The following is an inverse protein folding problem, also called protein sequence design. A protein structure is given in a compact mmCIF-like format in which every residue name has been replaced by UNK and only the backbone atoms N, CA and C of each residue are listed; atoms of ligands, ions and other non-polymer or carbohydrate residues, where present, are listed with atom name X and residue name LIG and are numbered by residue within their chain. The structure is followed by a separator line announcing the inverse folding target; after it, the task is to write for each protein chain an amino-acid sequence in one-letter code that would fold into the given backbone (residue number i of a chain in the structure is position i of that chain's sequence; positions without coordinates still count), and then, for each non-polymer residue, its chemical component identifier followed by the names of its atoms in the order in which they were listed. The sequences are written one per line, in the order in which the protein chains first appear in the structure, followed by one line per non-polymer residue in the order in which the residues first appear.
data_IF_064683155346
#
_entry.id   IF_064683155346
#
_cell.length_a   1.000
_cell.length_b   1.000
_cell.length_c   1.000
_cell.angle_alpha   90.00
_cell.angle_beta   90.00
_cell.angle_gamma   90.00
#
_symmetry.space_group_name_H-M   'P 1'
#
loop_
_entity.id
_entity.type
_entity.pdbx_description
1 polymer ?
#
# COMPACT_ATOMS: atom_id res chain seq x y z
N UNK A 1 4.50 17.19 0.09
CA UNK A 1 5.11 16.39 0.35
C UNK A 1 5.06 14.88 0.23
N UNK A 2 6.24 14.31 -0.18
CA UNK A 2 5.77 12.50 -0.75
C UNK A 2 6.29 12.11 0.20
N UNK A 3 5.76 11.08 0.60
CA UNK A 3 5.78 9.85 1.41
C UNK A 3 5.63 8.35 0.70
N UNK A 4 6.89 8.02 0.66
CA UNK A 4 7.09 6.68 -0.08
C UNK A 4 7.22 5.09 0.78
N UNK A 5 6.08 4.14 1.38
CA UNK A 5 6.45 2.76 1.73
C UNK A 5 6.80 1.89 0.40
N UNK A 6 8.18 1.41 0.71
CA UNK A 6 8.29 -0.10 0.10
C UNK A 6 8.39 -1.00 1.02
N UNK A 7 8.02 -2.01 0.29
CA UNK A 7 8.59 -3.28 1.43
C UNK A 7 8.75 -4.48 0.12
N UNK A 8 9.12 -6.09 -0.07
CA UNK A 8 9.02 -7.01 -0.95
C UNK A 8 8.34 -8.21 0.13
N UNK A 9 7.46 -9.16 -0.49
CA UNK A 9 6.77 -9.90 -0.37
C UNK A 9 6.33 -11.19 -0.95
N UNK A 10 6.94 -12.39 -0.81
CA UNK A 10 6.70 -13.29 -1.72
C UNK A 10 7.29 -13.22 -3.29
N UNK A 11 8.58 -12.64 -3.30
CA UNK A 11 9.07 -12.06 -4.38
C UNK A 11 8.16 -10.79 -4.99
N UNK A 12 7.44 -10.47 -4.43
CA UNK A 12 6.71 -9.25 -5.31
C UNK A 12 7.00 -7.83 -4.59
N UNK A 13 7.64 -6.79 -5.37
CA UNK A 13 7.97 -5.14 -4.92
C UNK A 13 6.23 -4.59 -4.69
N UNK A 14 6.07 -4.15 -3.51
CA UNK A 14 5.37 -3.16 -2.87
C UNK A 14 5.56 -2.27 -2.96
N UNK A 15 4.99 -1.09 -3.34
CA UNK A 15 5.35 0.45 -3.43
C UNK A 15 4.03 1.42 -3.22
N UNK A 16 3.97 1.75 -1.96
CA UNK A 16 2.48 2.51 -2.25
C UNK A 16 3.37 3.98 -1.60
N UNK A 17 2.72 5.08 -2.82
CA UNK A 17 2.85 6.61 -2.54
C UNK A 17 1.70 7.12 -1.36
N UNK A 18 2.02 8.29 -0.92
CA UNK A 18 1.31 8.81 -0.63
C UNK A 18 1.49 10.55 -1.10
N UNK A 19 0.95 11.48 -2.11
CA UNK A 19 1.33 12.70 -1.94
C UNK A 19 0.26 13.37 -2.14
N UNK A 20 0.32 14.52 -0.80
CA UNK A 20 -1.01 15.29 -0.33
C UNK A 20 -1.58 16.49 -1.13
N UNK A 21 -1.09 16.53 -2.54
CA UNK A 21 -2.23 16.67 -3.77
C UNK A 21 -2.39 16.16 -4.39
N UNK A 22 -2.08 14.82 -4.92
CA UNK A 22 -1.92 13.84 -6.01
C UNK A 22 -2.14 12.39 -5.66
N UNK A 23 -2.65 12.35 -4.08
CA UNK A 23 -3.30 11.42 -3.68
C UNK A 23 -2.61 10.39 -3.27
N UNK A 24 -2.94 9.20 -3.18
CA UNK A 24 -2.40 7.92 -3.06
C UNK A 24 -2.55 6.72 -3.91
N UNK A 25 -0.99 6.02 -3.83
CA UNK A 25 -1.33 4.83 -5.09
C UNK A 25 -0.33 3.45 -4.91
N UNK A 26 -0.79 2.47 -5.17
CA UNK A 26 -0.55 1.27 -5.12
C UNK A 26 0.42 0.53 -6.26
N UNK A 27 1.21 0.41 -6.10
CA UNK A 27 2.37 -0.39 -6.55
C UNK A 27 2.91 -2.09 -6.71
N UNK A 28 2.38 -2.63 -7.76
CA UNK A 28 2.94 -4.10 -7.71
C UNK A 28 3.77 -4.27 -9.08
N UNK A 29 5.59 -4.50 -8.52
CA UNK A 29 6.27 -5.07 -9.43
C UNK A 29 6.15 -3.91 -10.19
N UNK A 30 6.18 -2.06 -9.58
CA UNK A 30 6.14 -1.27 -10.94
C UNK A 30 5.04 -1.18 -11.46
N UNK A 31 4.13 -1.54 -11.54
CA UNK A 31 2.49 -1.67 -12.14
C UNK A 31 1.22 -1.46 -11.02
N UNK A 32 0.62 0.12 -11.32
CA UNK A 32 0.13 0.71 -10.92
C UNK A 32 -1.37 -0.34 -11.03
N UNK A 33 -1.57 -0.65 -9.34
CA UNK A 33 -2.80 -1.64 -8.95
C UNK A 33 -3.53 -0.58 -8.92
N UNK A 34 -4.24 0.20 -8.04
CA UNK A 34 -5.66 1.38 -7.32
C UNK A 34 -4.22 2.45 -6.77
N UNK A 35 -5.37 3.47 -7.17
CA UNK A 35 -5.54 5.02 -6.37
C UNK A 35 -6.37 5.68 -6.16
N UNK A 36 -6.05 6.52 -5.13
CA UNK A 36 -7.32 6.83 -4.75
C UNK A 36 -6.87 9.05 -5.47
N UNK A 37 -7.70 9.51 -5.76
CA UNK A 37 -7.06 11.05 -6.44
C UNK A 37 -7.61 11.88 -5.26
N UNK A 38 -6.66 13.12 -5.08
CA UNK A 38 -7.09 14.51 -3.95
C UNK A 38 -6.72 13.98 -3.09
N UNK A 39 -7.12 15.07 -2.28
CA UNK A 39 -6.91 15.55 -0.59
C UNK A 39 -7.81 14.09 0.58
N UNK A 40 -6.91 12.42 0.69
CA UNK A 40 -7.72 12.23 1.84
C UNK A 40 -7.30 11.99 3.21
N UNK A 41 -7.88 11.87 4.54
CA UNK A 41 -7.28 12.00 5.46
C UNK A 41 -7.28 9.88 6.17
N UNK A 42 -8.28 10.03 4.98
CA UNK A 42 -8.35 8.00 5.22
C UNK A 42 -8.51 7.70 4.02
N UNK A 43 -7.18 6.72 3.24
CA UNK A 43 -7.38 5.87 2.35
C UNK A 43 -7.32 4.48 2.33
N UNK A 44 -7.84 3.82 1.44
CA UNK A 44 -7.70 2.23 0.73
C UNK A 44 -7.46 1.67 -0.55
N UNK A 45 -6.73 1.33 -0.30
CA UNK A 45 -5.88 0.76 -1.39
C UNK A 45 -5.95 -0.85 -1.81
N UNK A 46 -6.08 -1.81 -2.94
CA UNK A 46 -6.37 -2.71 -3.01
C UNK A 46 -5.62 -3.26 -4.29
N UNK A 47 -5.07 -4.56 -4.12
CA UNK A 47 -4.38 -4.93 -5.37
C UNK A 47 -4.38 -6.49 -5.22
N UNK A 48 -3.41 -7.09 -6.46
CA UNK A 48 -3.65 -8.20 -6.17
C UNK A 48 -1.81 -8.85 -5.92
N UNK A 49 -1.37 -9.57 -5.60
CA UNK A 49 -0.03 -10.20 -5.60
C UNK A 49 -0.03 -11.74 -6.42
N UNK A 50 0.60 -11.62 -7.55
CA UNK A 50 0.80 -12.74 -8.11
C UNK A 50 2.09 -13.61 -7.41
N UNK A 51 1.81 -14.40 -6.50
CA UNK A 51 2.91 -15.03 -5.96
C UNK A 51 2.79 -16.24 -6.47
N UNK A 52 4.13 -17.57 -6.41
CA UNK A 52 4.40 -18.81 -7.08
C UNK A 52 3.14 -19.53 -6.53
N UNK A 53 2.63 -19.58 -4.99
CA UNK A 53 1.62 -19.53 -4.28
C UNK A 53 0.48 -19.55 -4.73
N UNK A 54 0.11 -18.93 -5.72
CA UNK A 54 -1.03 -18.11 -6.25
C UNK A 54 -1.36 -16.67 -6.03
N UNK A 55 -2.60 -16.27 -6.57
CA UNK A 55 -2.92 -15.16 -6.11
C UNK A 55 -3.19 -14.51 -4.80
N UNK A 56 -2.56 -13.54 -3.90
CA UNK A 56 -3.44 -13.04 -2.52
C UNK A 56 -3.50 -11.80 -2.79
N UNK A 57 -4.85 -11.29 -1.98
CA UNK A 57 -5.54 -10.37 -1.73
C UNK A 57 -4.19 -8.98 -1.04
N UNK A 58 -4.13 -7.92 -1.79
CA UNK A 58 -3.40 -7.00 -0.73
C UNK A 58 -4.58 -5.91 -0.55
N UNK A 59 -4.03 -5.45 0.76
CA UNK A 59 -4.65 -3.82 1.29
C UNK A 59 -4.11 -3.25 1.95
N UNK A 60 -3.95 -2.09 1.39
CA UNK A 60 -3.92 -0.89 1.93
C UNK A 60 -3.82 0.39 2.96
N UNK A 61 -4.05 0.61 4.05
CA UNK A 61 -4.83 1.68 4.50
C UNK A 61 -3.81 2.93 5.17
N UNK A 62 -3.94 3.56 4.43
CA UNK A 62 -3.14 5.32 5.04
C UNK A 62 -4.09 6.12 5.74
N UNK A 63 -3.48 6.86 6.57
CA UNK A 63 -4.25 7.82 7.27
C UNK A 63 -3.83 8.51 8.40
N UNK A 64 -4.10 9.48 8.92
CA UNK A 64 -3.83 10.42 10.29
C UNK A 64 -3.35 11.69 10.06
N UNK A 65 -3.51 12.57 11.22
CA UNK A 65 -3.91 13.92 10.90
C UNK A 65 -2.71 14.41 10.92
N UNK A 66 -1.08 14.12 11.90
CA UNK A 66 0.03 14.31 11.97
C UNK A 66 0.84 13.70 11.68
N UNK A 67 1.03 12.81 10.88
CA UNK A 67 1.98 11.48 10.52
C UNK A 67 1.08 10.93 9.52
N UNK A 68 1.37 10.42 8.22
CA UNK A 68 0.60 9.60 7.80
C UNK A 68 1.27 8.42 7.93
N UNK A 69 0.30 7.38 8.62
CA UNK A 69 0.53 5.62 8.51
C UNK A 69 -0.01 5.28 7.60
N UNK A 70 0.71 3.54 7.75
CA UNK A 70 0.56 2.86 6.57
C UNK A 70 0.27 1.63 7.32
N UNK A 71 -0.62 1.38 6.96
CA UNK A 71 -1.43 -0.79 7.01
C UNK A 71 -0.84 -1.54 6.45
N UNK A 72 0.08 -2.40 5.61
CA UNK A 72 -0.55 -3.43 4.52
C UNK A 72 -0.94 -4.78 5.40
N UNK A 73 -1.81 -4.94 4.65
CA UNK A 73 -2.39 -6.62 4.87
C UNK A 73 -2.46 -7.72 3.47
N UNK A 74 -2.15 -8.44 3.83
CA UNK A 74 -1.73 -9.73 2.77
C UNK A 74 -3.07 -10.84 2.98
N UNK A 75 -4.21 -10.46 2.41
CA UNK A 75 -4.87 -12.08 3.22
C UNK A 75 -5.31 -11.85 4.25
N UNK A 76 -5.59 -10.67 4.83
CA UNK A 76 -6.49 -10.21 6.14
C UNK A 76 -5.21 -10.24 7.03
N UNK A 77 -3.78 -10.77 7.13
CA UNK A 77 -3.03 -10.34 7.46
C UNK A 77 -1.70 -8.99 7.88
N UNK A 78 -2.03 -8.75 9.38
CA UNK A 78 -0.95 -7.45 8.70
C UNK A 78 0.27 -7.66 8.69
N UNK A 79 1.20 -7.71 7.54
CA UNK A 79 2.26 -7.15 7.32
C UNK A 79 2.89 -6.19 7.48
N UNK A 80 3.17 -5.17 7.24
CA UNK A 80 3.62 -3.67 8.03
C UNK A 80 2.56 -2.57 8.64
N UNK A 81 2.80 -2.04 9.70
CA UNK A 81 4.30 -2.69 10.53
C UNK A 81 5.01 -3.67 10.52
N UNK A 82 5.84 -4.10 10.29
CA UNK A 82 6.25 -5.58 11.71
C UNK A 82 6.28 -5.54 12.78
N UNK A 83 5.33 -5.79 13.47
CA UNK A 83 6.15 -5.85 14.50
C UNK A 83 7.15 -5.84 15.16
N UNK A 84 7.93 -4.95 15.93
CA UNK A 84 9.15 -4.87 16.77
C UNK A 84 9.95 -6.00 17.58
#
# INVERSE_FOLDING_TARGET
MKKTFELNYDNCDIKIENRWFSGEKLYIDDELQDENLGLSFRGTLNGVLATPTGEKKIKAKLGGIFRIHCKIFVDNKLIFPTEK
#
